data_IF_935972742140
#
_entry.id   IF_935972742140
#
_cell.length_a   1.000
_cell.length_b   1.000
_cell.length_c   1.000
_cell.angle_alpha   90.00
_cell.angle_beta   90.00
_cell.angle_gamma   90.00
#
_symmetry.space_group_name_H-M   'P 1'
#
loop_
_entity.id
_entity.type
_entity.pdbx_description
1 polymer ?
#
# COMPACT_ATOMS: atom_id res chain seq x y z
N UNK A 1 -11.84 11.01 18.53
CA UNK A 1 -12.30 9.89 19.38
C UNK A 1 -11.02 8.60 18.94
N UNK A 2 -10.76 8.14 20.30
CA UNK A 2 -9.77 7.26 20.85
C UNK A 2 -9.50 6.18 19.85
N UNK A 3 -8.16 5.57 18.90
CA UNK A 3 -7.99 4.60 18.22
C UNK A 3 -7.97 3.79 19.05
N UNK A 4 -8.77 2.43 18.71
CA UNK A 4 -8.28 1.22 19.47
C UNK A 4 -7.27 0.46 19.32
N UNK A 5 -6.64 -0.49 19.76
CA UNK A 5 -5.53 -1.52 19.86
C UNK A 5 -5.94 -2.91 18.39
N UNK A 6 -5.19 -2.60 17.92
CA UNK A 6 -5.09 -3.32 16.42
C UNK A 6 -5.25 -5.31 16.76
N UNK A 7 -5.62 -5.87 18.22
CA UNK A 7 -5.86 -6.95 18.49
C UNK A 7 -6.96 -6.87 18.87
N UNK A 8 -7.61 -5.71 19.93
CA UNK A 8 -9.25 -5.57 20.27
C UNK A 8 -10.30 -4.92 18.99
N UNK A 9 -9.59 -4.71 17.94
CA UNK A 9 -10.22 -4.06 16.78
C UNK A 9 -10.15 -5.12 16.09
N UNK A 10 -9.06 -6.22 15.95
CA UNK A 10 -9.33 -7.43 15.39
C UNK A 10 -10.43 -8.87 15.79
N UNK A 11 -10.59 -9.07 17.41
CA UNK A 11 -11.85 -9.45 18.06
C UNK A 11 -12.79 -9.23 17.40
N UNK A 12 -12.78 -7.88 17.48
CA UNK A 12 -14.62 -7.20 17.55
C UNK A 12 -14.68 -7.32 16.14
N UNK A 13 -14.36 -6.70 14.98
CA UNK A 13 -14.41 -7.41 13.32
C UNK A 13 -14.71 -8.94 13.40
N UNK A 14 -13.72 -9.90 13.91
CA UNK A 14 -13.99 -11.40 14.00
C UNK A 14 -15.32 -11.38 14.01
N UNK A 15 -16.29 -10.78 15.54
CA UNK A 15 -17.49 -10.86 16.09
C UNK A 15 -18.48 -10.43 15.04
N UNK A 16 -17.84 -9.29 14.67
CA UNK A 16 -18.98 -8.68 13.43
C UNK A 16 -19.23 -9.74 12.56
N UNK A 17 -18.50 -10.74 11.64
CA UNK A 17 -18.02 -11.43 10.85
C UNK A 17 -18.70 -12.60 11.18
N UNK A 18 -18.68 -12.86 11.97
CA UNK A 18 -19.86 -14.25 12.61
C UNK A 18 -20.83 -14.35 12.72
N UNK A 19 -21.62 -12.64 13.10
CA UNK A 19 -23.02 -12.32 13.32
C UNK A 19 -23.56 -11.55 12.05
N UNK A 20 -22.75 -11.41 10.92
CA UNK A 20 -23.32 -11.26 9.44
C UNK A 20 -22.79 -12.30 8.65
N UNK A 21 -23.22 -13.62 9.99
CA UNK A 21 -22.68 -15.08 8.45
C UNK A 21 -21.52 -14.83 7.33
N UNK A 22 -20.37 -13.62 7.54
CA UNK A 22 -19.12 -13.68 6.55
C UNK A 22 -18.61 -14.75 6.98
N UNK A 23 -17.88 -15.40 5.56
CA UNK A 23 -17.11 -16.11 5.09
C UNK A 23 -15.45 -15.41 4.80
N UNK A 24 -14.60 -14.90 6.10
CA UNK A 24 -13.48 -14.16 6.07
C UNK A 24 -12.19 -14.71 6.62
N UNK A 25 -11.19 -15.37 5.87
CA UNK A 25 -10.12 -15.84 6.94
C UNK A 25 -8.95 -14.48 7.29
N UNK A 26 -8.50 -15.35 8.84
CA UNK A 26 -7.97 -14.45 10.13
C UNK A 26 -6.99 -13.19 9.28
N UNK A 27 -6.57 -13.61 8.06
CA UNK A 27 -5.49 -12.64 6.97
C UNK A 27 -6.03 -11.32 6.68
N UNK A 28 -7.15 -11.42 5.78
CA UNK A 28 -8.07 -10.43 5.78
C UNK A 28 -8.81 -9.81 6.37
N UNK A 29 -9.03 -10.10 7.65
CA UNK A 29 -9.51 -9.78 9.09
C UNK A 29 -8.19 -8.40 9.39
N UNK A 30 -7.24 -9.38 9.13
CA UNK A 30 -5.97 -8.37 9.67
C UNK A 30 -5.28 -7.42 9.04
N UNK A 31 -6.01 -7.54 7.53
CA UNK A 31 -5.33 -6.76 6.75
C UNK A 31 -6.58 -5.58 6.79
N UNK A 32 -7.97 -5.77 6.66
CA UNK A 32 -8.76 -4.79 7.34
C UNK A 32 -7.98 -3.90 8.74
N UNK A 33 -7.75 -4.68 9.70
CA UNK A 33 -7.66 -3.88 10.99
C UNK A 33 -6.13 -2.83 10.70
N UNK A 34 -5.23 -3.25 9.75
CA UNK A 34 -4.15 -2.81 9.06
C UNK A 34 -4.50 -1.19 8.62
N UNK A 35 -5.49 -1.55 7.82
CA UNK A 35 -5.92 -0.43 6.50
C UNK A 35 -6.74 0.12 7.34
N UNK A 36 -7.64 0.55 8.48
CA UNK A 36 -8.82 0.85 9.32
C UNK A 36 -7.46 1.73 10.32
N UNK A 37 -6.48 1.16 10.85
CA UNK A 37 -5.83 2.14 11.39
C UNK A 37 -6.33 2.37 12.99
N UNK A 38 -6.95 1.49 13.09
CA UNK A 38 -7.57 1.65 15.25
C UNK A 38 -8.80 2.41 14.99
N UNK A 39 -9.40 2.63 13.31
CA UNK A 39 -10.74 3.15 13.32
C UNK A 39 -11.96 1.95 12.92
N UNK A 40 -12.66 2.02 14.17
CA UNK A 40 -14.00 0.72 14.09
C UNK A 40 -14.75 1.41 12.95
N UNK A 41 -15.19 2.77 12.56
CA UNK A 41 -16.45 2.76 11.67
C UNK A 41 -15.55 2.37 10.14
N UNK A 42 -14.30 2.62 10.36
CA UNK A 42 -13.42 2.20 9.02
C UNK A 42 -13.50 0.91 8.94
N UNK A 43 -13.01 -0.15 9.61
CA UNK A 43 -12.80 -1.45 9.45
C UNK A 43 -14.45 -2.08 9.23
N UNK A 44 -15.38 -1.54 9.82
CA UNK A 44 -16.75 -1.99 9.48
C UNK A 44 -17.05 -1.71 8.59
N UNK A 45 -16.58 -0.41 7.47
CA UNK A 45 -17.59 0.07 6.07
C UNK A 45 -16.00 -0.82 4.88
N UNK A 46 -14.92 -1.41 5.15
CA UNK A 46 -14.31 -2.19 4.82
C UNK A 46 -14.91 -3.67 4.96
N UNK A 47 -14.88 -4.13 6.05
CA UNK A 47 -15.59 -5.59 6.17
C UNK A 47 -16.86 -5.38 5.51
N UNK A 48 -18.03 -4.44 5.90
CA UNK A 48 -18.97 -4.07 5.35
C UNK A 48 -18.96 -4.25 3.40
N UNK A 49 -17.95 -3.69 3.00
CA UNK A 49 -17.74 -3.72 1.51
C UNK A 49 -17.07 -4.90 0.20
N UNK A 50 -16.38 -5.40 1.78
CA UNK A 50 -16.06 -6.68 1.35
C UNK A 50 -17.14 -8.05 1.10
N UNK A 51 -17.33 -8.07 2.06
CA UNK A 51 -18.84 -9.11 2.17
C UNK A 51 -19.69 -9.10 1.11
N UNK A 52 -20.08 -7.70 0.78
CA UNK A 52 -21.05 -7.38 -0.19
C UNK A 52 -20.21 -7.81 -2.05
N UNK A 53 -19.28 -7.22 -1.77
CA UNK A 53 -18.50 -7.48 -3.18
C UNK A 53 -18.50 -8.82 -3.27
N UNK A 54 -18.17 -10.19 -2.56
CA UNK A 54 -17.95 -11.82 -2.79
C UNK A 54 -19.47 -12.09 -3.01
N UNK A 55 -19.11 -12.94 -3.99
CA UNK A 55 -20.23 -14.21 -3.83
C UNK A 55 -20.55 -14.87 -2.85
N UNK A 56 -21.47 -15.02 -2.35
CA UNK A 56 -22.17 -15.78 -0.85
C UNK A 56 -21.23 -17.00 -0.80
N UNK A 57 -20.80 -17.83 -1.69
CA UNK A 57 -20.24 -18.72 -1.42
C UNK A 57 -18.50 -19.02 -1.49
N UNK A 58 -17.69 -17.96 -1.56
CA UNK A 58 -16.77 -17.64 -2.16
C UNK A 58 -16.34 -16.95 0.04
N UNK A 59 -15.03 -17.78 0.53
CA UNK A 59 -13.90 -16.94 1.63
C UNK A 59 -13.68 -15.79 1.01
N UNK A 60 -13.29 -14.53 1.96
CA UNK A 60 -12.27 -13.17 1.58
C UNK A 60 -11.25 -13.92 2.37
N UNK A 61 -10.30 -14.17 1.29
CA UNK A 61 -9.04 -14.39 1.53
C UNK A 61 -8.56 -13.22 1.57
N UNK A 62 -6.76 -13.31 1.93
CA UNK A 62 -5.82 -11.93 1.63
C UNK A 62 -5.80 -11.62 0.45
N UNK A 63 -5.80 -12.32 -0.61
CA UNK A 63 -5.90 -11.80 -2.13
C UNK A 63 -6.86 -11.46 -2.52
N UNK A 64 -8.25 -11.35 -2.43
CA UNK A 64 -9.17 -11.01 -2.62
C UNK A 64 -9.10 -9.71 -2.11
N UNK A 65 -9.16 -9.71 -0.51
CA UNK A 65 -9.13 -8.21 0.20
C UNK A 65 -8.31 -7.07 -0.41
N UNK A 66 -7.04 -7.64 -0.67
CA UNK A 66 -5.85 -6.80 -0.78
C UNK A 66 -6.72 -6.17 -2.34
N UNK A 67 -7.02 -7.58 -2.90
CA UNK A 67 -7.86 -6.73 -4.80
C UNK A 67 -9.09 -5.79 -4.42
N UNK A 68 -10.00 -5.88 -3.42
CA UNK A 68 -11.47 -5.27 -3.19
C UNK A 68 -10.94 -4.44 -2.96
N UNK A 69 -9.48 -3.84 -1.73
CA UNK A 69 -9.39 -2.86 -1.16
C UNK A 69 -8.34 -1.71 -2.10
N UNK A 70 -7.91 -2.21 -2.78
CA UNK A 70 -6.63 -1.66 -4.05
C UNK A 70 -5.61 -1.70 -3.12
N UNK A 71 -4.71 -2.62 -1.96
CA UNK A 71 -3.85 -2.37 -0.87
C UNK A 71 -2.91 -3.13 -1.58
N UNK A 72 -1.81 -2.67 -1.55
CA UNK A 72 -0.54 -3.95 -2.00
C UNK A 72 0.57 -3.19 -0.56
N UNK A 73 1.63 -4.16 0.02
CA UNK A 73 2.74 -3.91 1.12
C UNK A 73 3.49 -2.91 0.38
N UNK A 74 3.90 -1.63 1.08
CA UNK A 74 4.44 -1.00 0.73
C UNK A 74 6.27 -0.85 1.03
N UNK A 75 6.26 -2.19 1.16
CA UNK A 75 7.48 -2.83 1.61
C UNK A 75 8.25 -3.08 0.11
N UNK A 76 7.18 -3.95 -0.58
CA UNK A 76 7.55 -3.88 -2.36
C UNK A 76 7.56 -2.58 -2.84
N UNK A 77 7.21 -1.79 -2.71
CA UNK A 77 7.56 0.11 -3.22
C UNK A 77 9.17 0.32 -2.56
N UNK A 78 9.55 -0.04 -1.68
CA UNK A 78 10.55 0.45 -0.84
C UNK A 78 12.06 -0.56 -1.55
N UNK A 79 11.48 -1.61 -1.83
CA UNK A 79 12.51 -3.13 -2.91
C UNK A 79 12.33 -2.55 -4.25
N UNK A 80 11.30 -2.05 -4.71
CA UNK A 80 11.49 -1.29 -6.24
C UNK A 80 12.49 -0.47 -6.45
N UNK A 81 12.11 0.40 -5.47
CA UNK A 81 12.88 1.49 -5.77
C UNK A 81 14.45 1.47 -5.24
N UNK A 82 14.91 0.09 -4.27
CA UNK A 82 16.28 0.24 -4.48
C UNK A 82 16.48 -0.69 -6.10
N UNK A 83 15.94 -1.44 -6.61
CA UNK A 83 15.81 -1.83 -7.47
C UNK A 83 16.09 -1.16 -8.87
N UNK A 84 15.45 0.00 -8.65
CA UNK A 84 15.39 0.91 -10.13
C UNK A 84 17.16 1.73 -9.27
N UNK A 85 17.39 2.00 -8.82
CA UNK A 85 18.17 2.63 -8.43
C UNK A 85 19.92 1.96 -8.48
N UNK A 86 19.72 0.62 -8.29
CA UNK A 86 20.53 -0.52 -8.73
C UNK A 86 20.65 -0.90 -9.99
N UNK A 87 20.00 -0.64 -10.87
CA UNK A 87 19.96 -0.29 -12.63
C UNK A 87 19.25 -1.85 -12.78
N UNK A 88 18.66 -2.43 -11.73
CA UNK A 88 18.36 -3.76 -12.02
C UNK A 88 17.03 -4.10 -12.95
N UNK A 89 17.19 -3.86 -14.09
CA UNK A 89 15.76 -3.32 -15.09
C UNK A 89 15.12 -4.53 -15.05
N UNK A 90 15.36 -6.05 -15.37
CA UNK A 90 14.61 -7.15 -15.18
C UNK A 90 13.89 -7.60 -13.48
N UNK A 91 14.44 -7.06 -12.62
CA UNK A 91 13.98 -7.43 -11.12
C UNK A 91 12.97 -6.45 -11.10
N UNK A 92 13.47 -5.11 -11.29
CA UNK A 92 11.79 -4.07 -11.27
C UNK A 92 11.04 -4.26 -12.42
N UNK A 93 10.89 -5.18 -13.03
CA UNK A 93 9.97 -5.02 -14.10
C UNK A 93 8.91 -6.73 -13.50
N UNK A 94 9.76 -8.23 -12.80
CA UNK A 94 9.16 -8.93 -12.55
C UNK A 94 8.71 -8.10 -10.90
N UNK A 95 9.12 -7.66 -10.34
CA UNK A 95 8.23 -6.64 -8.87
C UNK A 95 7.05 -6.04 -9.42
N UNK A 96 6.87 -4.92 -10.13
CA UNK A 96 6.06 -4.20 -10.68
C UNK A 96 5.27 -5.37 -11.69
N UNK A 97 5.45 -6.03 -12.51
CA UNK A 97 4.08 -7.22 -12.39
C UNK A 97 3.68 -8.26 -11.08
N UNK A 98 4.46 -8.20 -9.89
CA UNK A 98 3.75 -8.99 -9.09
C UNK A 98 2.52 -7.53 -8.50
N UNK A 99 3.19 -6.59 -8.22
CA UNK A 99 2.22 -5.31 -7.44
C UNK A 99 1.07 -5.34 -8.99
N UNK A 100 1.27 -5.39 -9.81
CA UNK A 100 0.20 -5.05 -10.94
C UNK A 100 -1.16 -6.88 -10.66
N UNK A 101 -0.06 -7.34 -10.49
CA UNK A 101 -1.32 -9.24 -10.36
C UNK A 101 -2.14 -8.43 -8.85
N UNK A 102 -1.72 -8.15 -8.12
CA UNK A 102 -2.14 -7.82 -6.89
C UNK A 102 -3.92 -7.11 -6.88
N UNK A 103 -4.24 -6.35 -8.56
CA UNK A 103 -4.96 -5.56 -8.58
C UNK A 103 -4.56 -4.30 -8.44
N UNK A 104 -3.65 -3.45 -8.22
CA UNK A 104 -3.41 -2.58 -7.63
C UNK A 104 -3.83 -1.02 -8.76
N UNK A 105 -4.77 -0.36 -8.00
CA UNK A 105 -4.70 1.13 -9.40
C UNK A 105 -3.59 1.45 -9.76
N UNK A 106 -3.12 1.87 -11.01
CA UNK A 106 -2.33 2.60 -11.05
C UNK A 106 -1.92 4.23 -10.55
N UNK A 107 -2.96 4.80 -10.49
CA UNK A 107 -3.09 5.85 -9.58
C UNK A 107 -2.73 5.55 -8.19
N UNK A 108 -2.85 4.89 -7.56
CA UNK A 108 -2.76 4.64 -6.07
C UNK A 108 -1.09 4.28 -5.92
N UNK A 109 -0.63 3.60 -6.89
CA UNK A 109 0.82 2.97 -6.97
C UNK A 109 1.23 4.11 -7.04
N UNK A 110 1.15 5.06 -8.46
CA UNK A 110 2.16 6.39 -8.40
C UNK A 110 2.35 7.21 -7.53
N UNK A 111 1.08 7.37 -6.42
CA UNK A 111 0.90 8.46 -5.42
C UNK A 111 1.69 7.67 -4.33
N UNK A 112 1.49 6.49 -4.12
CA UNK A 112 2.14 5.75 -2.92
C UNK A 112 3.93 6.00 -3.67
N UNK A 113 3.92 5.95 -4.50
CA UNK A 113 5.70 6.10 -5.31
C UNK A 113 5.68 7.58 -4.99
N UNK A 114 5.10 8.54 -5.16
CA UNK A 114 5.53 9.90 -4.88
C UNK A 114 5.28 10.22 -3.45
N UNK A 115 4.83 9.50 -2.70
CA UNK A 115 4.80 9.72 -1.10
C UNK A 115 5.96 9.24 -0.46
N UNK A 116 6.62 8.09 -1.04
CA UNK A 116 7.99 7.10 -0.83
C UNK A 116 9.23 8.32 -1.80
N UNK A 117 8.69 8.99 -2.18
CA UNK A 117 9.98 9.83 -2.95
C UNK A 117 10.24 11.33 -2.04
N UNK A 118 9.16 11.72 -1.31
CA UNK A 118 8.79 12.31 -0.45
C UNK A 118 9.81 12.15 0.56
N UNK A 119 9.90 10.73 1.22
CA UNK A 119 10.17 10.06 2.38
C UNK A 119 11.94 10.39 2.43
N UNK A 120 12.48 9.63 0.64
CA UNK A 120 13.83 9.59 0.60
C UNK A 120 14.57 10.69 0.67
N UNK A 121 13.44 12.15 0.17
CA UNK A 121 14.49 13.13 0.22
C UNK A 121 14.24 13.90 1.28
N UNK A 122 13.57 13.84 2.52
CA UNK A 122 13.62 14.59 3.89
C UNK A 122 13.44 13.43 4.99
N UNK A 123 14.28 12.34 4.73
CA UNK A 123 14.44 11.36 6.02
C UNK A 123 15.09 12.01 6.78
N UNK A 124 15.98 12.77 6.66
CA UNK A 124 17.01 13.07 8.29
C UNK A 124 15.72 13.99 8.83
N UNK A 125 14.60 14.45 8.42
CA UNK A 125 13.75 15.46 9.31
C UNK A 125 12.37 14.83 9.96
N UNK A 126 12.22 13.74 9.30
CA UNK A 126 11.30 13.28 9.48
C UNK A 126 11.05 11.61 11.17
N UNK A 127 10.17 12.12 11.60
CA UNK A 127 10.08 11.32 12.64
C UNK A 127 9.00 10.14 12.02
N UNK A 128 9.02 8.80 12.55
CA UNK A 128 8.36 7.49 12.28
C UNK A 128 7.21 7.70 12.33
N UNK A 129 6.57 8.71 13.54
CA UNK A 129 5.57 8.47 14.04
C UNK A 129 4.83 10.01 13.28
N UNK A 130 5.25 10.38 12.31
CA UNK A 130 5.18 11.28 11.41
C UNK A 130 4.46 11.72 10.28
N UNK A 131 5.14 10.04 9.52
CA UNK A 131 4.40 9.66 8.22
C UNK A 131 3.33 8.66 8.24
N UNK A 132 2.42 9.14 7.10
CA UNK A 132 1.54 8.81 6.54
C UNK A 132 1.21 7.10 6.11
N UNK A 133 2.87 6.67 5.87
CA UNK A 133 2.86 5.10 5.71
C UNK A 133 2.94 4.40 6.55
N UNK A 134 2.76 4.76 7.74
CA UNK A 134 2.67 3.79 8.71
C UNK A 134 4.04 2.96 8.94
N UNK A 135 5.37 3.66 8.46
CA UNK A 135 6.47 2.32 8.05
C UNK A 135 7.21 2.31 9.89
N UNK A 136 7.63 1.15 9.89
CA UNK A 136 8.21 0.26 10.85
C UNK A 136 9.65 0.63 11.06
N UNK A 137 10.43 0.34 12.11
CA UNK A 137 11.45 0.67 12.23
C UNK A 137 12.80 0.30 11.14
N UNK A 138 12.22 -0.83 10.84
CA UNK A 138 13.20 -1.61 9.97
C UNK A 138 12.68 -1.19 8.60
N UNK A 139 11.81 -0.45 7.80
CA UNK A 139 11.27 0.11 6.68
C UNK A 139 11.80 1.71 6.61
N UNK A 140 11.98 2.23 7.66
CA UNK A 140 12.38 3.80 7.86
C UNK A 140 13.98 3.22 7.91
N UNK A 141 14.82 2.58 7.99
CA UNK A 141 15.94 2.37 8.52
C UNK A 141 16.87 2.13 7.30
N UNK A 142 15.51 1.10 6.46
CA UNK A 142 15.87 0.46 5.13
C UNK A 142 15.79 1.94 3.80
N UNK A 143 14.80 2.98 3.91
CA UNK A 143 14.94 4.15 3.29
C UNK A 143 16.06 4.91 3.95
N UNK A 144 16.37 4.90 4.78
CA UNK A 144 17.43 6.12 5.45
C UNK A 144 18.72 5.28 4.55
N UNK A 145 18.95 3.66 4.71
CA UNK A 145 20.57 3.41 3.80
C UNK A 145 20.38 4.00 2.46
N UNK A 146 19.40 3.75 1.49
CA UNK A 146 18.89 3.79 0.21
C UNK A 146 19.60 5.21 -0.02
N UNK A 147 18.67 6.41 0.73
CA UNK A 147 18.67 7.56 0.55
C UNK A 147 19.78 8.48 0.36
N UNK A 148 21.21 7.87 1.33
CA UNK A 148 22.52 8.03 1.46
C UNK A 148 23.46 7.86 0.74
N UNK A 149 22.73 6.65 -0.35
CA UNK A 149 23.40 6.33 -1.97
C UNK A 149 22.58 7.05 -2.73
N UNK A 150 21.56 7.83 -2.54
CA UNK A 150 21.29 8.81 -3.84
C UNK A 150 21.67 9.92 -3.81
N UNK A 151 22.25 10.93 -4.96
CA UNK A 151 21.82 12.13 -4.76
C UNK A 151 20.40 12.94 -5.21
N UNK A 152 20.34 14.09 -4.47
CA UNK A 152 18.99 14.85 -4.27
C UNK A 152 18.97 14.94 -6.17
N UNK A 153 19.73 15.23 -7.49
CA UNK A 153 19.40 15.56 -8.83
C UNK A 153 18.48 14.21 -9.02
N UNK A 154 18.98 13.35 -8.68
CA UNK A 154 18.06 12.06 -9.19
C UNK A 154 16.75 11.74 -8.60
N UNK A 155 16.66 12.28 -7.65
CA UNK A 155 15.17 12.20 -6.35
C UNK A 155 14.48 12.85 -7.48
N UNK A 156 15.18 14.23 -7.65
CA UNK A 156 14.39 15.23 -8.21
C UNK A 156 13.64 15.00 -9.86
N UNK A 157 14.59 14.49 -10.19
CA UNK A 157 14.40 13.99 -11.72
C UNK A 157 13.69 12.62 -11.72
N UNK A 158 13.22 11.70 -10.60
CA UNK A 158 12.35 11.10 -10.69
C UNK A 158 11.26 11.14 -9.90
N UNK A 159 11.04 12.55 -8.97
CA UNK A 159 9.86 12.85 -8.91
C UNK A 159 9.31 13.68 -9.77
N UNK A 160 10.25 14.71 -10.44
CA UNK A 160 9.32 14.75 -11.93
C UNK A 160 9.01 13.87 -12.92
N UNK A 161 9.24 13.06 -13.57
CA UNK A 161 8.75 11.61 -14.07
C UNK A 161 7.31 11.04 -13.58
N UNK A 162 7.37 11.07 -12.45
CA UNK A 162 6.42 10.27 -11.23
C UNK A 162 5.02 11.79 -11.56
N UNK A 163 5.39 12.46 -11.23
CA UNK A 163 4.14 14.01 -11.64
C UNK A 163 4.09 14.19 -13.34
N UNK A 164 4.74 13.65 -13.71
CA UNK A 164 4.67 13.52 -15.15
C UNK A 164 3.58 12.49 -15.51
N UNK A 165 4.01 11.17 -15.47
CA UNK A 165 3.25 10.04 -15.09
C UNK A 165 1.76 9.77 -14.81
N UNK A 166 1.27 10.60 -13.97
CA UNK A 166 0.52 11.06 -12.90
C UNK A 166 -0.57 11.37 -13.56
N UNK A 167 0.04 12.59 -14.65
CA UNK A 167 -0.59 13.29 -15.03
C UNK A 167 -1.45 12.85 -16.38
N UNK A 168 -0.46 12.26 -16.87
CA UNK A 168 -0.67 11.37 -18.31
C UNK A 168 -1.37 10.24 -18.39
N UNK A 169 -1.30 9.51 -17.36
CA UNK A 169 -2.49 8.33 -16.30
C UNK A 169 -4.14 8.54 -16.24
N UNK A 170 -4.24 9.92 -16.05
CA UNK A 170 -6.12 10.71 -16.45
C UNK A 170 -6.23 11.11 -18.18
N UNK A 171 -5.11 10.64 -18.93
CA UNK A 171 -5.53 10.95 -20.31
C UNK A 171 -5.44 9.35 -21.35
N UNK A 172 -4.57 8.44 -21.08
CA UNK A 172 -4.24 7.52 -21.49
C UNK A 172 -5.74 6.47 -21.37
N UNK A 173 -5.91 5.31 -22.32
CA UNK A 173 -6.91 4.79 -22.24
C UNK A 173 -6.42 3.23 -21.61
N UNK A 174 -5.32 3.04 -21.42
CA UNK A 174 -4.31 1.55 -20.47
C UNK A 174 -3.87 2.12 -19.34
N UNK A 175 -4.04 2.58 -18.59
CA UNK A 175 -3.12 3.19 -17.44
C UNK A 175 -1.98 2.18 -16.69
N UNK A 176 -1.34 1.13 -17.13
CA UNK A 176 -0.78 0.21 -16.70
C UNK A 176 0.30 0.38 -17.78
N UNK A 177 0.09 0.92 -19.17
CA UNK A 177 1.23 0.92 -20.11
C UNK A 177 2.20 2.44 -20.09
N UNK A 178 1.49 3.80 -19.29
CA UNK A 178 2.27 4.66 -18.48
C UNK A 178 3.29 5.00 -17.44
N UNK A 179 3.42 3.19 -17.04
CA UNK A 179 4.14 2.41 -15.71
C UNK A 179 5.36 2.52 -16.02
#
# INVERSE_FOLDING_TARGET
>A
LSRIKSLELFDFIKKIKDKENGNASDDALKLIVKISEGSVRDALSLLDRALLTLDKDKELDLTSAQKIFGYFDKSQLISLFQLIFEGKETEVLNTYREIYNQGVEPKIFINDFLELLYYFKNIESLNIDSTNFSLNDEEFNRIKEISEKINNETLILFWQFTIKALEELDIVSNQHLSM
#
